data_IF_236452808141
#
_entry.id   IF_236452808141
#
_cell.length_a   1.000
_cell.length_b   1.000
_cell.length_c   1.000
_cell.angle_alpha   90.00
_cell.angle_beta   90.00
_cell.angle_gamma   90.00
#
_symmetry.space_group_name_H-M   'P 1'
#
loop_
_entity.id
_entity.type
_entity.pdbx_description
1 polymer ?
#
# COMPACT_ATOMS: atom_id res chain seq x y z
N UNK A 1 12.63 8.50 -18.26
CA UNK A 1 12.10 7.53 -18.15
C UNK A 1 12.38 6.14 -19.07
N UNK A 2 13.16 5.13 -17.99
CA UNK A 2 13.80 3.89 -18.91
C UNK A 2 12.37 3.66 -19.83
N UNK A 3 12.76 2.90 -20.85
CA UNK A 3 11.81 2.06 -21.90
C UNK A 3 10.84 1.12 -21.37
N UNK A 4 11.02 0.31 -20.35
CA UNK A 4 10.37 0.03 -19.47
C UNK A 4 8.71 0.35 -18.92
N UNK A 5 8.62 1.63 -18.14
CA UNK A 5 7.40 2.27 -17.69
C UNK A 5 6.56 2.76 -18.38
N UNK A 6 6.74 2.82 -20.10
CA UNK A 6 5.88 3.05 -20.65
C UNK A 6 5.00 1.73 -21.07
N UNK A 7 5.50 0.75 -20.08
CA UNK A 7 4.34 -0.69 -20.56
C UNK A 7 3.35 -0.26 -19.64
N UNK A 8 2.15 -1.58 -19.73
CA UNK A 8 1.42 -1.71 -19.43
C UNK A 8 1.22 -2.81 -19.24
N UNK A 9 1.83 -4.34 -18.30
CA UNK A 9 1.68 -5.69 -18.86
C UNK A 9 0.26 -6.32 -18.53
N UNK A 10 -0.36 -6.22 -17.30
CA UNK A 10 -1.81 -5.99 -17.04
C UNK A 10 -2.68 -6.06 -18.44
N UNK A 11 -2.33 -4.33 -18.84
CA UNK A 11 -3.58 -3.85 -19.89
C UNK A 11 -3.60 -4.44 -21.10
N UNK A 12 -2.35 -4.64 -21.53
CA UNK A 12 -1.87 -4.95 -22.82
C UNK A 12 -2.08 -6.68 -22.95
N UNK A 13 -2.29 -7.45 -21.81
CA UNK A 13 -2.62 -9.04 -21.72
C UNK A 13 -3.97 -8.71 -21.96
N UNK A 14 -4.84 -7.85 -21.13
CA UNK A 14 -6.15 -7.66 -21.21
C UNK A 14 -6.71 -7.40 -22.80
N UNK A 15 -6.34 -6.63 -23.09
CA UNK A 15 -5.80 -6.25 -25.11
C UNK A 15 -5.79 -7.09 -25.92
N UNK A 16 -5.18 -8.06 -25.62
CA UNK A 16 -4.51 -9.41 -26.38
C UNK A 16 -5.54 -10.06 -26.18
N UNK A 17 -6.37 -10.47 -25.20
CA UNK A 17 -7.26 -11.57 -24.74
C UNK A 17 -8.31 -11.06 -25.80
N UNK A 18 -8.75 -9.72 -25.16
CA UNK A 18 -10.21 -9.25 -26.01
C UNK A 18 -10.14 -9.73 -27.50
N UNK A 19 -9.24 -9.54 -28.16
CA UNK A 19 -8.92 -9.73 -29.41
C UNK A 19 -8.77 -11.08 -30.20
N UNK A 20 -8.69 -12.23 -28.99
CA UNK A 20 -8.98 -13.50 -29.10
C UNK A 20 -10.54 -13.95 -29.37
N UNK A 21 -10.63 -14.81 -30.22
CA UNK A 21 -12.26 -15.12 -30.41
C UNK A 21 -12.24 -16.54 -29.78
N UNK A 22 -12.13 -16.40 -28.31
CA UNK A 22 -13.11 -17.69 -27.23
C UNK A 22 -13.94 -17.26 -26.78
N UNK A 23 -14.59 -18.62 -26.86
CA UNK A 23 -15.89 -18.53 -26.19
C UNK A 23 -15.15 -18.65 -24.72
N UNK A 24 -16.05 -17.72 -23.90
CA UNK A 24 -15.51 -17.93 -22.39
C UNK A 24 -16.81 -18.67 -21.52
N UNK A 25 -15.87 -19.91 -21.12
CA UNK A 25 -16.46 -20.93 -19.90
C UNK A 25 -15.90 -20.69 -18.72
N UNK A 26 -14.84 -19.21 -18.78
CA UNK A 26 -14.12 -19.07 -17.48
C UNK A 26 -15.65 -18.28 -16.67
N UNK A 27 -14.83 -17.82 -15.50
CA UNK A 27 -15.67 -17.27 -14.57
C UNK A 27 -15.17 -15.86 -14.70
N UNK A 28 -15.85 -14.67 -15.13
CA UNK A 28 -17.13 -14.16 -14.60
C UNK A 28 -18.43 -14.75 -15.30
N UNK A 29 -19.46 -15.09 -14.13
CA UNK A 29 -20.79 -15.44 -14.63
C UNK A 29 -21.20 -14.63 -15.72
N UNK A 30 -21.05 -13.05 -16.42
CA UNK A 30 -22.18 -12.48 -17.24
C UNK A 30 -21.00 -12.79 -18.28
N UNK A 31 -20.33 -13.23 -18.80
CA UNK A 31 -19.46 -14.06 -19.80
C UNK A 31 -19.08 -12.93 -21.17
N UNK A 32 -18.12 -11.71 -20.39
CA UNK A 32 -18.07 -11.15 -21.05
C UNK A 32 -18.92 -10.32 -21.80
N UNK A 33 -20.38 -10.40 -20.69
CA UNK A 33 -21.61 -9.43 -21.18
C UNK A 33 -22.74 -10.03 -22.02
N UNK A 34 -22.46 -11.34 -22.51
CA UNK A 34 -23.88 -12.33 -23.03
C UNK A 34 -24.56 -13.08 -22.29
N UNK A 35 -24.10 -12.98 -20.52
CA UNK A 35 -24.91 -13.62 -19.94
C UNK A 35 -25.82 -12.19 -18.90
N UNK A 36 -25.70 -11.29 -19.46
CA UNK A 36 -25.94 -10.19 -18.53
C UNK A 36 -26.54 -8.97 -19.64
N UNK A 37 -27.01 -8.44 -20.51
CA UNK A 37 -27.25 -7.38 -21.46
C UNK A 37 -27.47 -6.33 -20.62
N UNK A 38 -28.13 -6.12 -19.56
CA UNK A 38 -28.27 -5.10 -18.81
C UNK A 38 -27.14 -4.34 -17.78
N UNK A 39 -26.12 -4.93 -17.49
CA UNK A 39 -24.92 -4.54 -17.30
C UNK A 39 -24.10 -4.19 -18.27
N UNK A 40 -24.30 -4.48 -19.66
CA UNK A 40 -23.44 -4.34 -20.89
C UNK A 40 -24.05 -2.78 -21.35
N UNK A 41 -25.42 -2.41 -21.15
CA UNK A 41 -25.86 -1.25 -21.57
C UNK A 41 -25.40 -0.35 -20.26
N UNK A 42 -25.27 -0.98 -18.72
CA UNK A 42 -24.69 0.60 -17.49
C UNK A 42 -23.55 0.73 -18.07
N UNK A 43 -22.41 -0.35 -18.09
CA UNK A 43 -21.14 -0.63 -18.14
C UNK A 43 -20.17 -0.27 -19.44
N UNK A 44 -21.19 -0.26 -20.61
CA UNK A 44 -20.76 -0.35 -21.27
C UNK A 44 -20.00 -1.66 -22.14
N UNK A 45 -19.71 -2.69 -23.04
CA UNK A 45 -19.28 -3.53 -23.71
C UNK A 45 -17.56 -3.41 -23.74
N UNK A 46 -17.11 -2.85 -23.76
CA UNK A 46 -15.47 -2.50 -22.94
C UNK A 46 -15.14 -2.63 -21.96
N UNK A 47 -15.70 -2.27 -21.31
CA UNK A 47 -16.26 -2.30 -19.32
C UNK A 47 -15.91 -3.88 -19.30
N UNK A 48 -17.43 -4.33 -19.70
CA UNK A 48 -17.61 -6.00 -19.41
C UNK A 48 -16.80 -6.84 -19.75
N UNK A 49 -16.27 -6.60 -20.93
CA UNK A 49 -15.42 -7.41 -21.80
C UNK A 49 -14.02 -7.68 -20.98
N UNK A 50 -13.67 -6.53 -19.96
CA UNK A 50 -12.10 -6.74 -19.46
C UNK A 50 -12.68 -7.42 -18.09
N UNK A 51 -13.58 -7.66 -17.71
CA UNK A 51 -14.13 -8.57 -16.43
C UNK A 51 -13.35 -10.00 -16.38
N UNK A 52 -12.98 -9.99 -16.24
CA UNK A 52 -12.15 -11.72 -16.63
C UNK A 52 -11.27 -12.11 -15.10
N UNK A 53 -11.50 -13.60 -14.85
CA UNK A 53 -10.43 -14.10 -13.77
C UNK A 53 -9.20 -14.21 -14.36
N UNK A 54 -8.47 -15.06 -13.51
CA UNK A 54 -7.06 -15.56 -12.95
C UNK A 54 -7.50 -16.66 -13.88
N UNK A 55 -6.13 -16.64 -15.23
CA UNK A 55 -6.06 -17.19 -16.24
C UNK A 55 -4.38 -17.47 -16.65
N UNK A 56 -4.13 -18.21 -17.56
CA UNK A 56 -2.66 -18.70 -18.09
C UNK A 56 -2.02 -17.60 -18.84
N UNK A 57 -2.66 -16.62 -19.29
CA UNK A 57 -2.52 -15.38 -20.25
C UNK A 57 -2.63 -14.18 -19.26
N UNK A 58 -3.11 -14.63 -18.26
CA UNK A 58 -3.29 -12.84 -17.22
C UNK A 58 -2.88 -13.10 -15.83
N UNK A 59 -2.25 -14.23 -15.68
CA UNK A 59 -1.25 -14.88 -14.30
C UNK A 59 -2.56 -14.89 -12.99
N UNK A 60 -2.13 -15.25 -12.03
CA UNK A 60 -2.74 -15.13 -10.70
C UNK A 60 -1.93 -13.96 -10.18
N UNK A 61 -2.78 -13.35 -9.53
CA UNK A 61 -2.61 -12.30 -8.36
C UNK A 61 -2.26 -12.94 -6.63
N UNK A 62 -2.41 -14.17 -6.50
CA UNK A 62 -2.03 -14.46 -5.65
C UNK A 62 -0.62 -15.68 -5.71
N UNK A 63 -0.01 -15.77 -6.77
CA UNK A 63 1.11 -16.02 -7.11
C UNK A 63 1.30 -15.48 -8.62
N UNK A 64 1.66 -14.20 -8.56
CA UNK A 64 2.50 -13.89 -10.24
C UNK A 64 3.58 -14.35 -10.52
N UNK A 65 3.53 -14.75 -11.79
CA UNK A 65 5.03 -15.67 -12.52
C UNK A 65 5.18 -14.82 -13.87
N UNK A 66 4.00 -13.94 -14.44
CA UNK A 66 4.14 -13.62 -16.00
C UNK A 66 3.56 -11.96 -15.52
N UNK A 67 2.58 -11.59 -16.42
CA UNK A 67 2.03 -9.81 -16.50
C UNK A 67 2.07 -9.49 -15.16
N UNK A 68 1.46 -10.19 -13.72
CA UNK A 68 1.34 -9.28 -13.38
C UNK A 68 2.54 -9.28 -12.16
N UNK A 69 3.35 -10.12 -12.50
CA UNK A 69 4.80 -9.65 -11.47
C UNK A 69 5.52 -8.85 -12.37
N UNK A 70 5.39 -8.54 -13.73
CA UNK A 70 5.49 -7.62 -14.68
C UNK A 70 5.69 -5.99 -14.43
N UNK A 71 3.94 -6.17 -14.03
CA UNK A 71 3.80 -5.37 -13.51
C UNK A 71 4.21 -4.28 -12.18
N UNK A 72 4.15 -5.78 -11.53
CA UNK A 72 4.94 -5.25 -9.76
C UNK A 72 6.27 -4.71 -10.15
N UNK A 73 6.66 -5.58 -10.22
CA UNK A 73 8.44 -5.15 -10.78
C UNK A 73 8.78 -3.86 -11.66
N UNK A 74 7.87 -3.62 -12.23
CA UNK A 74 7.91 -2.14 -12.61
C UNK A 74 7.39 -1.15 -11.73
N UNK A 75 6.09 -1.23 -11.09
CA UNK A 75 5.70 -0.30 -9.61
C UNK A 75 6.58 -0.38 -8.81
N UNK A 76 7.53 -1.58 -8.66
CA UNK A 76 8.55 -1.56 -7.72
C UNK A 76 10.01 -0.38 -7.70
N UNK A 77 10.03 -0.40 -9.42
CA UNK A 77 11.05 0.71 -10.11
C UNK A 77 10.42 2.11 -9.95
N UNK A 78 8.99 1.94 -10.32
CA UNK A 78 8.45 3.67 -10.69
C UNK A 78 8.28 4.28 -9.31
N UNK A 79 8.17 3.30 -8.02
CA UNK A 79 8.31 3.65 -6.24
C UNK A 79 9.54 3.49 -5.57
N UNK A 80 10.42 3.48 -6.34
CA UNK A 80 11.88 3.25 -5.96
C UNK A 80 11.65 2.09 -4.32
N UNK A 81 11.04 0.92 -4.48
CA UNK A 81 10.91 0.45 -3.55
C UNK A 81 10.89 -1.06 -4.26
N UNK A 82 11.68 -2.17 -3.22
CA UNK A 82 12.67 -3.62 -3.75
C UNK A 82 11.59 -4.30 -4.21
N UNK A 83 10.27 -4.11 -3.91
CA UNK A 83 9.39 -5.31 -4.07
C UNK A 83 7.71 -4.18 -3.90
N UNK A 84 6.98 -4.30 -5.04
CA UNK A 84 5.53 -3.98 -4.63
C UNK A 84 4.46 -5.31 -5.14
N UNK A 85 3.56 -5.35 -4.08
CA UNK A 85 2.33 -6.15 -4.40
C UNK A 85 0.87 -5.60 -4.47
N UNK A 86 0.36 -5.66 -5.12
CA UNK A 86 -0.64 -5.53 -5.96
C UNK A 86 -2.14 -5.33 -4.74
N UNK A 87 -3.01 -4.96 -4.14
CA UNK A 87 -3.52 -5.53 -3.12
C UNK A 87 -4.93 -5.02 -3.47
N UNK A 88 -6.19 -5.64 -3.96
CA UNK A 88 -7.40 -5.73 -4.63
C UNK A 88 -8.44 -5.32 -3.46
N UNK A 89 -7.98 -5.66 -1.75
CA UNK A 89 -8.60 -5.25 -0.37
C UNK A 89 -8.35 -3.70 0.24
N UNK A 90 -7.44 -2.83 -1.13
CA UNK A 90 -7.66 -1.23 -0.92
C UNK A 90 -6.77 -1.03 0.03
N UNK A 91 -6.03 -0.16 0.21
CA UNK A 91 -4.99 0.32 1.32
C UNK A 91 -5.24 -0.64 2.74
N UNK A 92 -6.88 -0.87 3.20
CA UNK A 92 -7.22 -1.63 4.37
C UNK A 92 -6.35 -2.50 4.74
N UNK A 93 -6.40 -3.62 3.67
CA UNK A 93 -5.97 -4.87 3.18
C UNK A 93 -4.11 -5.12 3.48
N UNK A 94 -3.49 -3.93 2.71
CA UNK A 94 -1.89 -3.55 2.72
C UNK A 94 -1.38 -3.49 4.24
N UNK A 95 -1.98 -2.65 4.96
CA UNK A 95 -1.65 -1.75 5.95
C UNK A 95 -2.14 -2.84 6.88
N UNK A 96 -3.05 -4.12 6.93
CA UNK A 96 -3.60 -5.03 8.14
C UNK A 96 -1.90 -6.40 7.60
N UNK A 97 -2.07 -6.59 5.92
CA UNK A 97 -0.38 -7.39 5.60
C UNK A 97 0.82 -6.81 6.27
N UNK A 98 0.57 -5.41 6.62
CA UNK A 98 2.21 -4.93 7.00
C UNK A 98 2.27 -5.26 8.01
N UNK A 99 1.20 -4.96 8.99
CA UNK A 99 0.95 -4.99 10.53
C UNK A 99 1.67 -6.42 10.95
N UNK A 100 0.63 -7.19 10.47
CA UNK A 100 0.81 -8.76 10.21
C UNK A 100 1.88 -9.69 10.19
N UNK A 101 2.81 -8.69 9.06
CA UNK A 101 3.69 -9.66 8.61
C UNK A 101 4.76 -8.91 9.99
N UNK A 102 4.97 -8.10 10.56
CA UNK A 102 5.79 -7.78 11.54
C UNK A 102 5.47 -7.76 13.19
N UNK A 103 4.06 -8.13 13.43
CA UNK A 103 3.83 -8.16 14.90
C UNK A 103 3.05 -9.36 14.87
N UNK A 104 3.29 -9.97 16.20
CA UNK A 104 2.78 -10.95 16.92
C UNK A 104 1.99 -10.83 17.94
N UNK A 105 0.87 -11.48 18.44
CA UNK A 105 0.08 -11.47 19.84
C UNK A 105 1.35 -11.14 21.02
N UNK A 106 0.86 -9.96 21.49
CA UNK A 106 2.32 -9.96 22.48
C UNK A 106 2.96 -8.88 22.41
N UNK A 107 3.51 -8.75 20.51
CA UNK A 107 4.54 -7.37 20.34
C UNK A 107 3.22 -6.29 20.89
N UNK A 108 4.56 -5.12 21.36
CA UNK A 108 4.34 -3.84 21.17
C UNK A 108 4.93 -3.33 20.24
N UNK A 109 3.52 -1.77 19.76
CA UNK A 109 3.74 -1.29 18.22
C UNK A 109 3.69 -0.05 18.92
N UNK A 110 4.38 1.53 18.34
CA UNK A 110 4.36 2.79 18.72
C UNK A 110 3.69 3.09 17.87
N UNK A 111 2.69 3.76 17.76
CA UNK A 111 1.70 4.22 16.69
C UNK A 111 0.74 5.69 16.92
N UNK A 112 0.75 6.98 16.21
CA UNK A 112 0.22 7.89 16.57
C UNK A 112 -1.81 7.56 16.63
N UNK A 113 -2.36 8.51 17.58
CA UNK A 113 -3.77 7.88 18.20
C UNK A 113 -4.46 8.09 16.38
N UNK A 114 -4.00 9.30 15.62
CA UNK A 114 -5.01 9.48 14.59
C UNK A 114 -4.68 8.47 13.75
N UNK A 115 -4.90 7.38 13.59
CA UNK A 115 -4.18 5.94 12.71
C UNK A 115 -5.88 5.69 12.19
N UNK A 116 -5.91 5.06 10.94
CA UNK A 116 -6.89 4.61 10.14
C UNK A 116 -7.11 3.24 11.10
N UNK A 117 -9.21 3.13 10.64
CA UNK A 117 -9.21 2.14 11.91
C UNK A 117 -8.65 0.91 11.30
N UNK A 118 -8.28 0.72 9.73
CA UNK A 118 -7.66 -0.71 9.74
C UNK A 118 -6.04 -0.79 10.61
N UNK A 119 -5.71 -0.21 11.00
CA UNK A 119 -4.27 -0.20 11.49
C UNK A 119 -4.82 -0.72 13.21
N UNK A 120 -6.28 -0.68 13.84
CA UNK A 120 -6.41 -0.69 14.96
C UNK A 120 -7.20 -2.40 14.70
N UNK A 121 -7.62 -2.27 13.36
CA UNK A 121 -8.28 -3.85 13.03
C UNK A 121 -7.21 -4.98 12.63
N UNK A 122 -5.99 -4.22 12.35
CA UNK A 122 -4.86 -5.14 12.11
C UNK A 122 -4.25 -5.85 13.71
N UNK A 123 -4.42 -4.61 14.81
CA UNK A 123 -3.93 -5.09 16.09
C UNK A 123 -4.59 -6.11 17.05
N UNK A 124 -6.24 -5.94 16.76
CA UNK A 124 -7.20 -6.66 16.94
C UNK A 124 -6.79 -8.12 16.41
N UNK A 125 -6.64 -8.26 15.14
CA UNK A 125 -6.02 -9.47 14.28
C UNK A 125 -5.20 -10.24 14.83
N UNK A 126 -4.00 -9.35 15.02
CA UNK A 126 -2.95 -10.15 15.17
C UNK A 126 -2.36 -10.53 16.96
N UNK A 127 -3.03 -10.01 17.48
CA UNK A 127 -3.46 -9.53 19.48
C UNK A 127 -1.84 -8.74 19.58
N UNK A 128 -1.59 -7.01 18.94
CA UNK A 128 -0.18 -6.30 19.64
C UNK A 128 -0.90 -5.60 20.14
N UNK A 129 0.05 -4.92 20.98
CA UNK A 129 -0.58 -3.93 21.61
C UNK A 129 0.03 -2.52 21.38
N UNK A 130 -0.94 -1.57 21.54
CA UNK A 130 -0.28 -0.60 21.15
C UNK A 130 0.31 0.41 22.20
N UNK A 131 1.21 1.09 21.86
CA UNK A 131 1.93 2.14 22.11
C UNK A 131 1.28 3.45 21.54
N UNK A 132 0.77 4.38 22.24
CA UNK A 132 0.24 5.39 21.69
C UNK A 132 1.09 6.25 21.82
N UNK A 133 1.41 7.24 20.37
CA UNK A 133 2.17 8.37 20.81
C UNK A 133 0.99 9.74 20.12
N UNK A 134 0.94 10.41 21.05
CA UNK A 134 0.01 11.63 20.67
C UNK A 134 0.69 12.39 19.44
N UNK A 135 -0.12 12.98 18.30
CA UNK A 135 0.26 13.78 17.66
C UNK A 135 -0.10 15.31 18.34
N UNK A 136 0.90 15.98 17.51
CA UNK A 136 0.51 17.57 17.47
C UNK A 136 -0.47 18.40 17.42
N UNK A 137 -1.14 19.00 17.69
CA UNK A 137 -2.23 19.70 17.32
C UNK A 137 -1.97 21.24 16.79
N UNK A 138 -3.01 21.51 15.71
CA UNK A 138 -2.95 22.93 15.44
C UNK A 138 -5.00 23.40 16.16
N UNK A 139 -4.19 24.07 17.28
CA UNK A 139 -5.38 24.36 17.84
C UNK A 139 -6.34 25.46 17.33
N UNK A 140 -5.77 26.14 15.90
CA UNK A 140 -6.79 26.98 16.07
C UNK A 140 -8.02 26.36 14.67
N UNK A 141 -7.12 25.57 13.88
CA UNK A 141 -7.60 24.16 12.78
C UNK A 141 -8.63 23.26 13.41
N UNK A 142 -8.32 22.85 15.02
CA UNK A 142 -9.06 21.71 15.33
C UNK A 142 -7.81 20.11 14.09
N UNK A 143 -7.07 20.65 14.06
CA UNK A 143 -6.18 19.18 13.17
C UNK A 143 -5.29 18.83 13.94
N UNK A 144 -5.37 17.36 13.77
CA UNK A 144 -3.67 16.79 14.35
C UNK A 144 -2.51 17.01 12.74
N UNK A 145 -1.49 17.31 13.71
CA UNK A 145 -0.40 17.23 12.42
C UNK A 145 0.08 15.58 12.75
N UNK A 146 1.29 15.76 12.23
CA UNK A 146 2.58 14.86 12.17
C UNK A 146 2.80 14.65 13.74
N UNK A 147 3.46 13.22 13.64
CA UNK A 147 4.37 12.86 15.01
C UNK A 147 5.70 13.57 15.01
N UNK A 148 5.75 14.04 16.50
CA UNK A 148 6.99 14.75 16.46
C UNK A 148 8.51 13.32 16.77
N UNK A 149 9.37 13.85 16.44
CA UNK A 149 10.57 12.70 16.40
C UNK A 149 10.58 12.87 17.85
N UNK A 150 11.09 13.68 18.78
CA UNK A 150 10.82 13.38 20.15
C UNK A 150 10.03 12.51 20.50
N UNK A 151 8.79 13.27 20.78
CA UNK A 151 7.76 11.88 21.51
C UNK A 151 7.82 10.13 20.40
N UNK A 152 8.07 10.04 19.37
CA UNK A 152 8.64 8.93 18.52
C UNK A 152 9.94 8.40 19.70
N UNK A 153 10.87 8.98 19.59
CA UNK A 153 12.41 8.58 20.69
C UNK A 153 12.05 8.33 22.14
N UNK A 154 11.12 9.14 22.87
CA UNK A 154 10.97 9.14 23.52
C UNK A 154 9.72 7.12 24.27
N UNK A 155 8.75 7.52 23.50
CA UNK A 155 8.01 5.81 23.55
C UNK A 155 8.72 4.93 23.25
N UNK A 156 10.03 5.04 22.27
CA UNK A 156 11.04 3.98 21.81
C UNK A 156 11.74 3.37 23.29
N UNK A 157 12.25 4.48 24.42
CA UNK A 157 12.82 4.65 25.31
C UNK A 157 11.97 3.93 26.04
N UNK A 158 10.68 4.20 26.55
CA UNK A 158 9.85 3.85 27.34
C UNK A 158 9.50 2.31 26.83
N UNK A 159 9.67 1.96 25.71
CA UNK A 159 9.04 0.77 25.34
C UNK A 159 10.25 0.43 24.40
N UNK A 160 11.27 -0.59 25.21
CA UNK A 160 12.44 -0.89 24.06
C UNK A 160 12.35 -1.96 23.39
N UNK A 161 10.81 -2.92 23.69
CA UNK A 161 11.02 -4.34 23.35
C UNK A 161 9.87 -4.18 21.95
N UNK A 162 9.61 -2.77 21.99
CA UNK A 162 8.61 -2.46 20.87
C UNK A 162 9.32 -3.03 19.52
N UNK A 163 8.54 -3.80 18.47
CA UNK A 163 9.03 -4.66 17.19
C UNK A 163 8.49 -2.86 16.07
N UNK A 164 7.74 -2.56 16.22
CA UNK A 164 7.82 -1.39 15.18
C UNK A 164 7.38 -0.18 15.38
N UNK A 165 7.55 0.91 14.60
CA UNK A 165 6.73 2.05 14.44
C UNK A 165 6.35 2.02 13.13
N UNK A 166 4.46 2.67 13.72
CA UNK A 166 3.82 3.01 12.48
C UNK A 166 3.26 4.45 12.29
N UNK A 167 3.68 4.81 10.83
CA UNK A 167 3.94 6.12 11.07
C UNK A 167 2.46 6.52 9.74
N UNK A 168 1.63 7.55 9.90
CA UNK A 168 0.43 7.87 9.49
C UNK A 168 1.09 9.13 8.34
N UNK A 169 1.37 9.13 7.05
CA UNK A 169 2.33 10.04 6.52
C UNK A 169 1.86 10.03 4.75
N UNK A 170 1.48 10.81 4.83
CA UNK A 170 0.86 12.21 5.14
C UNK A 170 -0.49 12.18 6.18
N UNK A 171 -1.02 12.71 6.89
CA UNK A 171 -2.21 12.53 7.67
C UNK A 171 -3.22 12.84 7.29
N UNK A 172 -4.30 12.67 7.26
CA UNK A 172 -5.75 13.10 6.07
C UNK A 172 -5.67 14.74 5.93
N UNK A 173 -5.07 15.21 6.85
CA UNK A 173 -4.61 16.76 6.23
C UNK A 173 -3.69 17.21 5.43
N UNK A 174 -2.81 15.86 4.91
CA UNK A 174 -2.21 16.56 4.44
C UNK A 174 -1.13 16.77 5.09
N UNK A 175 -0.57 16.74 6.09
CA UNK A 175 0.58 16.87 7.06
C UNK A 175 1.76 16.26 6.96
N UNK A 176 2.74 16.30 6.64
CA UNK A 176 4.07 15.07 6.71
C UNK A 176 4.74 15.38 7.95
N UNK A 177 5.43 13.90 8.76
CA UNK A 177 5.88 13.95 9.72
C UNK A 177 7.66 14.42 9.25
N UNK A 178 8.61 14.48 9.90
CA UNK A 178 10.18 14.50 9.84
C UNK A 178 10.24 12.70 9.96
N UNK A 179 9.76 11.78 8.56
CA UNK A 179 9.98 10.43 8.70
C UNK A 179 11.39 10.18 8.29
N UNK A 180 12.04 10.91 7.31
CA UNK A 180 13.50 10.55 8.14
C UNK A 180 14.33 10.27 9.34
N UNK A 181 14.09 11.20 9.98
CA UNK A 181 14.29 11.02 11.13
C UNK A 181 14.01 9.95 12.16
N UNK A 182 12.55 9.90 12.02
CA UNK A 182 11.83 8.70 12.76
C UNK A 182 12.25 7.62 12.50
N UNK A 183 12.45 7.51 11.18
CA UNK A 183 13.20 6.05 10.35
C UNK A 183 14.51 5.79 11.20
N UNK A 184 15.56 6.71 11.37
CA UNK A 184 16.89 6.72 11.93
C UNK A 184 16.85 6.40 13.23
N UNK A 185 15.92 7.02 13.93
CA UNK A 185 15.45 6.75 15.33
C UNK A 185 15.37 5.39 15.73
N UNK A 186 14.27 4.83 14.61
CA UNK A 186 13.33 3.56 14.76
C UNK A 186 14.25 2.40 14.82
N UNK A 187 15.47 2.62 13.43
CA UNK A 187 16.21 1.52 13.09
C UNK A 187 17.18 1.43 14.08
N UNK A 188 17.60 2.85 14.79
CA UNK A 188 18.87 2.60 15.48
C UNK A 188 18.31 1.60 16.74
N UNK A 189 17.01 1.35 17.08
CA UNK A 189 16.81 0.54 18.49
C UNK A 189 16.64 -0.89 17.55
N UNK A 190 16.50 -1.09 16.11
CA UNK A 190 15.83 -2.59 15.73
C UNK A 190 14.67 -2.51 15.40
N UNK A 191 14.03 -1.30 15.32
CA UNK A 191 12.65 -1.31 15.01
C UNK A 191 11.94 -1.57 13.63
N UNK A 192 11.31 -1.88 13.15
CA UNK A 192 10.84 -1.64 12.22
C UNK A 192 9.77 -0.40 11.42
N UNK A 193 9.69 0.44 10.75
CA UNK A 193 9.08 1.71 9.84
C UNK A 193 8.12 0.97 9.10
N UNK A 194 6.85 1.02 9.64
CA UNK A 194 5.67 0.94 8.62
C UNK A 194 4.77 2.02 8.41
N UNK A 195 4.67 2.66 7.08
CA UNK A 195 3.49 3.65 6.84
C UNK A 195 2.54 3.53 5.63
N UNK A 196 1.74 3.68 6.75
CA UNK A 196 0.64 4.48 6.41
C UNK A 196 0.15 5.54 5.27
N UNK A 197 0.72 5.65 3.95
CA UNK A 197 1.13 6.47 3.19
C UNK A 197 -0.33 6.42 2.06
N UNK A 198 -1.75 6.05 2.52
CA UNK A 198 -2.43 5.68 1.55
C UNK A 198 -2.94 7.69 0.83
N UNK A 199 -2.60 8.50 1.04
CA UNK A 199 -2.80 10.04 1.00
C UNK A 199 -1.42 10.61 -0.04
N UNK A 200 -0.51 9.84 0.16
CA UNK A 200 0.91 10.02 -0.32
C UNK A 200 1.60 9.53 -1.77
N UNK A 201 0.80 9.14 -2.31
CA UNK A 201 0.92 8.19 -3.68
C UNK A 201 1.96 9.03 -4.28
N UNK A 202 1.41 10.38 -4.39
CA UNK A 202 1.94 11.70 -5.37
C UNK A 202 3.54 11.61 -5.16
N UNK A 203 3.67 11.75 -3.65
CA UNK A 203 5.42 11.70 -3.31
C UNK A 203 6.18 11.26 -3.87
N UNK A 204 6.27 10.54 -4.61
CA UNK A 204 7.23 9.43 -5.22
C UNK A 204 7.38 10.19 -6.90
N UNK A 205 6.60 11.03 -7.16
CA UNK A 205 6.68 11.52 -8.80
C UNK A 205 6.42 13.33 -9.19
N UNK A 206 6.22 13.51 -7.75
CA UNK A 206 6.38 15.22 -7.67
C UNK A 206 7.99 16.04 -7.45
N UNK A 207 8.46 16.76 -8.20
CA UNK A 207 9.71 17.42 -7.71
C UNK A 207 9.51 18.76 -6.01
N UNK A 208 10.18 18.49 -5.51
CA UNK A 208 9.93 19.47 -3.96
C UNK A 208 8.39 19.22 -2.78
N UNK A 209 8.32 18.11 -3.40
CA UNK A 209 7.16 17.32 -2.17
C UNK A 209 7.79 16.45 -0.63
N UNK A 210 7.44 16.94 0.51
CA UNK A 210 7.76 15.96 1.21
C UNK A 210 8.26 14.57 0.87
N UNK A 211 9.33 13.99 1.78
CA UNK A 211 9.62 12.43 1.40
C UNK A 211 8.83 11.46 1.03
N UNK A 212 8.80 10.76 0.61
CA UNK A 212 8.13 9.32 0.85
C UNK A 212 8.73 8.31 1.54
N UNK A 213 7.92 7.77 1.84
CA UNK A 213 8.33 6.35 2.66
C UNK A 213 9.58 5.50 2.18
N UNK A 214 9.35 4.82 1.14
CA UNK A 214 10.77 4.45 0.57
C UNK A 214 11.96 5.21 0.28
N UNK A 215 12.19 6.60 0.03
CA UNK A 215 13.23 7.31 0.40
C UNK A 215 13.63 7.71 1.26
N UNK A 216 12.85 7.64 2.49
CA UNK A 216 12.80 7.79 3.97
C UNK A 216 13.69 6.77 4.37
N UNK A 217 13.55 5.80 3.64
CA UNK A 217 14.42 4.47 4.42
C UNK A 217 13.08 3.88 5.46
N UNK A 218 11.84 3.65 4.88
CA UNK A 218 10.82 2.79 5.32
C UNK A 218 11.35 1.19 5.37
N UNK A 219 10.84 0.63 6.41
CA UNK A 219 10.69 -0.79 5.86
C UNK A 219 9.77 -1.02 4.94
N UNK A 220 8.32 -0.42 4.88
CA UNK A 220 7.22 -1.07 4.04
C UNK A 220 6.09 0.36 4.33
N UNK A 221 5.84 0.34 2.89
CA UNK A 221 4.88 1.51 3.19
C UNK A 221 3.43 1.26 1.96
N UNK A 222 2.59 1.79 2.97
CA UNK A 222 1.01 1.54 1.61
C UNK A 222 0.39 2.13 1.02
N UNK A 223 0.59 2.28 0.41
CA UNK A 223 0.05 3.16 -1.31
C UNK A 223 -1.03 2.80 -1.67
N UNK A 224 -2.36 4.03 -1.49
CA UNK A 224 -3.82 4.30 -2.15
C UNK A 224 -3.77 4.72 -3.89
N UNK A 225 -4.18 3.48 -5.02
CA UNK A 225 -3.66 4.38 -5.88
C UNK A 225 -5.14 4.79 -6.75
N UNK A 226 -6.37 4.37 -5.64
CA UNK A 226 -7.53 4.86 -5.87
C UNK A 226 -7.94 6.41 -5.02
N UNK A 227 -6.98 6.57 -4.33
CA UNK A 227 -7.00 8.40 -4.40
C UNK A 227 -6.15 8.73 -5.22
N UNK A 228 -4.28 9.58 -4.92
CA UNK A 228 -3.90 10.59 -5.53
C UNK A 228 -2.95 10.16 -6.77
N UNK A 229 -3.56 8.68 -7.03
CA UNK A 229 -2.66 7.90 -8.25
C UNK A 229 -3.73 8.02 -9.56
N UNK A 230 -5.13 8.32 -8.83
CA UNK A 230 -6.11 8.36 -10.29
C UNK A 230 -6.74 6.42 -10.58
N UNK A 231 -6.20 5.66 -10.09
CA UNK A 231 -7.31 4.35 -10.62
C UNK A 231 -8.50 4.32 -10.03
N UNK A 232 -9.38 2.84 -10.04
CA UNK A 232 -10.67 2.51 -9.72
C UNK A 232 -10.26 2.45 -8.03
N UNK A 233 -11.43 2.73 -7.84
CA UNK A 233 -11.75 2.07 -6.57
C UNK A 233 -10.89 0.62 -5.64
N UNK A 234 -10.32 1.00 -4.58
CA UNK A 234 -10.06 -0.44 -3.66
C UNK A 234 -8.91 -1.10 -4.58
N UNK A 235 -8.12 0.02 -5.02
CA UNK A 235 -6.53 -0.54 -5.88
C UNK A 235 -5.79 0.12 -4.59
N UNK A 236 -4.55 -0.68 -4.19
CA UNK A 236 -3.54 -0.36 -3.30
C UNK A 236 -2.50 -0.74 -3.72
N UNK A 237 -1.14 -0.21 -3.46
CA UNK A 237 -0.05 -1.16 -3.57
C UNK A 237 0.81 -0.91 -1.89
N UNK A 238 1.18 -2.44 -1.65
CA UNK A 238 2.23 -2.71 -0.65
C UNK A 238 3.87 -2.70 -1.24
N UNK A 239 4.46 -1.60 -0.40
CA UNK A 239 5.75 -1.25 -1.07
C UNK A 239 6.51 -1.81 -0.23
N UNK A 240 7.62 -2.66 -0.59
CA UNK A 240 8.87 -3.27 0.66
C UNK A 240 10.04 -2.22 0.15
N UNK A 241 11.01 -1.62 1.88
CA UNK A 241 12.19 -1.15 1.26
C UNK A 241 13.05 -2.62 1.74
N UNK A 242 14.58 -1.94 1.54
CA UNK A 242 15.74 -2.88 1.48
C UNK A 242 15.72 -3.48 2.92
N UNK A 243 15.52 -2.98 3.85
CA UNK A 243 15.90 -3.70 4.79
C UNK A 243 14.79 -4.96 5.70
N UNK A 244 14.05 -4.73 4.88
CA UNK A 244 13.33 -5.91 4.62
C UNK A 244 13.53 -7.33 4.17
N UNK A 245 14.65 -7.00 3.26
CA UNK A 245 15.45 -8.41 3.27
C UNK A 245 16.58 -9.32 3.48
N UNK A 246 16.47 -8.76 5.17
CA UNK A 246 17.98 -9.31 6.32
C UNK A 246 17.28 -10.16 7.21
N UNK A 247 16.27 -10.86 6.95
CA UNK A 247 15.85 -11.43 7.90
C UNK A 247 14.96 -12.77 7.54
N UNK A 248 15.06 -13.15 6.10
CA UNK A 248 14.22 -14.57 6.41
C UNK A 248 14.76 -15.01 4.54
#
# INVERSE_FOLDING_TARGET
>A
MEKGQMRAPVYEALEKLKKRRVVPFDVAGHKRGRGNPELVELLGEKCVSLDVNSMKPLDNLCHPVSVIKEAEELAAEAFRADHAFFMVGGTTSSVQGMVLSVCKAGDEIILPRNVHKSVINALVLCGAIPVYVNPEMDNRLGISLGMQVSEVEKAILEHPKAVAVLVNNPTYYGICSDLRSIVKVAHAHGMKVLVDEAHGTHLYFGENLPVCAMDAGADMASVSMHKSGGSLTQSSILLTGPAMQEGH
#
